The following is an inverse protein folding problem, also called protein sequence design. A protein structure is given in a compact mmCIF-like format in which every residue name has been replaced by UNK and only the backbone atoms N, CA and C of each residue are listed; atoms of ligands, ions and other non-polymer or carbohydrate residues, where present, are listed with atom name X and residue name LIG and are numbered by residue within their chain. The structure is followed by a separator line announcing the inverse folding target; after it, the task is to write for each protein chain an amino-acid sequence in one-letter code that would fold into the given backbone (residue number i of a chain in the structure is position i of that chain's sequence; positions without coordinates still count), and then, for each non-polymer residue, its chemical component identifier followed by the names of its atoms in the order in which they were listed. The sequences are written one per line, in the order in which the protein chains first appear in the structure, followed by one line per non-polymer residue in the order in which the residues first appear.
data_IF_307278993985
#
_entry.id   IF_307278993985
#
_cell.length_a   1.000
_cell.length_b   1.000
_cell.length_c   1.000
_cell.angle_alpha   90.00
_cell.angle_beta   90.00
_cell.angle_gamma   90.00
#
_symmetry.space_group_name_H-M   'P 1'
#
loop_
_entity.id
_entity.type
_entity.pdbx_description
1 polymer ?
#
# COMPACT_ATOMS: atom_id res chain seq x y z
N UNK A 1 -12.01 -20.89 5.77
CA UNK A 1 -12.50 -20.30 4.66
C UNK A 1 -12.72 -20.48 3.04
N UNK A 2 -13.63 -20.09 3.23
CA UNK A 2 -15.13 -20.07 1.85
C UNK A 2 -13.86 -20.00 0.28
N UNK A 3 -14.36 -20.28 -0.42
CA UNK A 3 -13.53 -20.12 -2.23
C UNK A 3 -13.40 -18.83 -2.27
N UNK A 4 -15.21 -18.14 -1.98
CA UNK A 4 -15.22 -16.70 -2.32
C UNK A 4 -14.50 -15.60 -1.32
N UNK A 5 -14.17 -15.91 0.01
CA UNK A 5 -13.27 -15.28 0.86
C UNK A 5 -11.44 -15.09 0.57
N UNK A 6 -11.27 -16.39 -0.23
CA UNK A 6 -9.98 -16.92 -0.61
C UNK A 6 -9.94 -15.90 -2.42
N UNK A 7 -11.09 -15.86 -3.28
CA UNK A 7 -10.94 -14.68 -4.00
C UNK A 7 -11.07 -13.04 -3.90
N UNK A 8 -11.42 -13.17 -3.06
CA UNK A 8 -11.34 -11.66 -2.39
C UNK A 8 -9.87 -11.18 -1.90
N UNK A 9 -9.31 -11.84 -0.70
CA UNK A 9 -8.18 -11.85 -0.75
C UNK A 9 -7.20 -11.45 -1.62
N UNK A 10 -7.07 -12.28 -2.46
CA UNK A 10 -6.34 -12.85 -3.48
C UNK A 10 -6.15 -11.15 -4.36
N UNK A 11 -7.27 -11.09 -4.91
CA UNK A 11 -7.76 -9.78 -5.86
C UNK A 11 -7.53 -8.42 -5.06
N UNK A 12 -7.69 -8.45 -3.40
CA UNK A 12 -7.16 -7.06 -3.00
C UNK A 12 -6.16 -7.13 -1.92
N UNK A 13 -5.20 -7.76 -1.18
CA UNK A 13 -4.26 -8.09 -0.84
C UNK A 13 -3.02 -8.25 -1.80
N UNK A 14 -1.71 -7.57 -1.80
CA UNK A 14 -0.93 -7.52 -2.52
C UNK A 14 0.08 -8.89 -2.08
N UNK A 15 1.11 -8.96 -2.91
CA UNK A 15 1.21 -10.43 -3.20
C UNK A 15 2.13 -10.02 -1.70
N UNK A 16 1.92 -11.22 -0.86
CA UNK A 16 2.41 -11.56 0.62
C UNK A 16 2.90 -12.70 0.96
N UNK A 17 4.13 -12.64 1.70
CA UNK A 17 4.88 -14.18 2.24
C UNK A 17 5.68 -14.48 3.18
N UNK A 18 5.32 -15.25 4.11
CA UNK A 18 6.56 -14.98 5.67
C UNK A 18 7.73 -14.78 4.55
N UNK A 19 8.84 -14.33 5.34
CA UNK A 19 9.90 -14.09 5.01
C UNK A 19 10.58 -15.59 5.56
N UNK A 20 10.88 -16.59 4.95
CA UNK A 20 11.60 -17.67 5.00
C UNK A 20 12.39 -18.38 3.86
N UNK A 21 13.23 -19.17 4.19
CA UNK A 21 13.98 -20.00 2.85
C UNK A 21 13.28 -20.86 2.34
N UNK A 22 12.61 -20.00 1.05
CA UNK A 22 12.13 -21.97 0.18
C UNK A 22 11.40 -21.29 -1.00
N UNK A 23 10.60 -21.83 -1.57
CA UNK A 23 10.75 -21.71 -2.96
C UNK A 23 8.91 -21.79 -2.97
N UNK A 24 8.32 -20.23 -3.71
CA UNK A 24 6.90 -19.40 -3.75
C UNK A 24 6.69 -19.11 -4.58
N UNK A 25 5.43 -19.06 -5.31
CA UNK A 25 4.55 -18.53 -6.43
C UNK A 25 4.81 -16.72 -6.55
N UNK A 26 4.77 -16.25 -7.41
CA UNK A 26 4.82 -15.13 -7.89
C UNK A 26 4.36 -14.67 -8.96
N UNK A 27 3.14 -14.33 -9.27
CA UNK A 27 2.57 -14.15 -10.46
C UNK A 27 2.14 -15.93 -10.55
N UNK A 28 2.65 -16.17 -12.21
CA UNK A 28 2.59 -17.41 -12.54
C UNK A 28 4.46 -18.02 -12.70
N UNK A 29 5.12 -17.35 -11.88
CA UNK A 29 6.24 -17.96 -11.37
C UNK A 29 6.90 -18.30 -10.11
N UNK A 30 7.69 -19.60 -10.09
CA UNK A 30 8.21 -19.71 -8.83
C UNK A 30 9.51 -20.21 -8.84
N UNK A 31 9.92 -19.23 -7.87
CA UNK A 31 10.98 -18.41 -7.23
C UNK A 31 11.58 -18.89 -5.87
N UNK A 32 13.00 -19.02 -5.93
CA UNK A 32 13.45 -19.02 -3.99
C UNK A 32 13.16 -17.22 -4.04
N UNK A 33 12.57 -17.46 -2.72
CA UNK A 33 12.25 -16.25 -1.77
C UNK A 33 13.21 -15.40 -1.40
N UNK A 34 14.41 -15.62 -1.20
CA UNK A 34 15.59 -14.86 -0.64
C UNK A 34 16.01 -14.19 -1.54
N UNK A 35 16.30 -15.04 -2.25
CA UNK A 35 17.17 -14.66 -3.77
C UNK A 35 16.29 -13.35 -4.63
N UNK A 36 14.78 -13.94 -4.72
CA UNK A 36 13.72 -12.72 -5.02
C UNK A 36 13.64 -11.56 -4.50
N UNK A 37 13.44 -11.57 -3.14
CA UNK A 37 13.78 -10.65 -2.39
C UNK A 37 14.42 -9.63 -2.13
N UNK A 38 15.91 -10.20 -2.55
CA UNK A 38 17.45 -9.57 -2.13
C UNK A 38 17.15 -8.77 -3.71
N UNK A 39 16.97 -9.49 -5.06
CA UNK A 39 17.29 -8.77 -6.62
C UNK A 39 15.99 -7.74 -6.74
N UNK A 40 15.20 -7.74 -5.80
CA UNK A 40 13.76 -7.39 -6.49
C UNK A 40 13.53 -6.22 -5.24
N UNK A 41 14.44 -5.92 -4.47
CA UNK A 41 14.10 -5.13 -3.62
C UNK A 41 13.11 -3.54 -3.37
N UNK A 42 13.36 -2.92 -4.14
CA UNK A 42 12.68 -1.92 -4.90
C UNK A 42 11.37 -1.69 -4.87
N UNK A 43 10.46 -2.88 -5.55
CA UNK A 43 9.37 -3.28 -5.37
C UNK A 43 8.53 -3.81 -4.18
N UNK A 44 9.11 -3.99 -3.34
CA UNK A 44 8.71 -4.69 -1.73
C UNK A 44 9.06 -3.95 -0.31
N UNK A 45 8.30 -4.51 0.23
CA UNK A 45 8.52 -4.13 1.65
C UNK A 45 8.63 -5.53 2.81
N UNK A 46 9.59 -4.99 3.47
CA UNK A 46 9.79 -5.86 4.72
C UNK A 46 8.97 -5.40 6.03
N UNK A 47 8.35 -6.09 6.67
CA UNK A 47 7.40 -6.01 8.04
C UNK A 47 7.28 -6.90 8.82
N UNK A 48 7.58 -6.58 10.15
CA UNK A 48 6.87 -7.88 11.14
C UNK A 48 5.55 -8.54 11.27
N UNK A 49 5.73 -9.90 11.65
CA UNK A 49 4.57 -10.23 10.77
C UNK A 49 3.35 -10.01 12.40
N UNK A 50 3.44 -9.47 13.27
CA UNK A 50 2.62 -9.44 14.75
C UNK A 50 2.38 -7.91 15.04
N UNK A 51 3.45 -7.24 14.57
CA UNK A 51 3.26 -5.68 15.01
C UNK A 51 2.60 -4.79 14.64
N UNK A 52 2.33 -3.96 15.51
CA UNK A 52 1.49 -2.84 15.09
C UNK A 52 1.60 -1.47 14.95
N UNK A 53 1.76 -0.78 14.32
CA UNK A 53 2.07 0.55 14.30
C UNK A 53 3.42 1.42 13.51
N UNK A 54 3.63 0.48 12.32
CA UNK A 54 4.95 0.88 11.19
C UNK A 54 6.55 0.72 12.12
N UNK A 55 6.56 0.37 13.19
CA UNK A 55 8.02 0.14 13.36
C UNK A 55 8.64 -1.37 12.69
N UNK A 56 9.74 -1.07 12.76
CA UNK A 56 10.14 -2.53 12.21
C UNK A 56 9.80 -2.39 10.21
N UNK A 57 9.24 -1.52 9.94
CA UNK A 57 9.02 -1.43 8.65
C UNK A 57 9.77 -0.66 7.63
N UNK A 58 10.64 -2.22 6.12
CA UNK A 58 11.56 -1.31 5.65
C UNK A 58 10.88 -1.01 4.26
N UNK A 59 10.70 0.21 4.02
CA UNK A 59 10.55 -0.13 2.39
C UNK A 59 12.03 -0.07 1.50
N UNK A 60 11.36 -1.26 0.93
CA UNK A 60 12.77 -1.70 -0.08
C UNK A 60 13.38 -0.28 -0.73
N UNK A 61 12.48 0.29 -2.07
CA UNK A 61 12.65 1.38 -2.14
C UNK A 61 13.66 2.45 -1.65
N UNK A 62 13.66 3.06 -0.28
CA UNK A 62 14.14 3.75 0.52
C UNK A 62 15.10 3.20 1.41
N UNK A 63 15.33 1.53 1.32
CA UNK A 63 16.64 0.84 2.29
C UNK A 63 17.48 0.38 1.34
N UNK A 64 18.61 1.36 1.74
CA UNK A 64 20.11 0.64 0.77
C UNK A 64 20.52 -0.72 1.06
N UNK A 65 20.95 -1.33 -0.51
CA UNK A 65 21.15 -2.45 -0.74
C UNK A 65 21.99 -3.36 0.42
N UNK A 66 22.82 -2.79 0.98
CA UNK A 66 23.25 -3.70 2.25
C UNK A 66 22.47 -3.67 3.66
N UNK A 67 21.86 -2.70 3.84
CA UNK A 67 21.08 -2.92 4.87
C UNK A 67 19.37 -4.20 4.25
N UNK A 68 19.28 -4.01 3.71
CA UNK A 68 17.92 -4.63 3.27
C UNK A 68 18.47 -6.29 3.06
N UNK A 69 19.59 -6.55 2.79
CA UNK A 69 20.00 -8.05 2.62
C UNK A 69 20.05 -8.40 4.27
N UNK A 70 20.95 -7.24 5.33
CA UNK A 70 21.19 -8.26 6.32
C UNK A 70 19.93 -7.86 6.81
N UNK A 71 18.54 -7.15 6.91
CA UNK A 71 17.64 -7.22 7.04
C UNK A 71 16.78 -8.71 6.57
N UNK A 72 16.94 -8.97 5.67
CA UNK A 72 16.83 -10.76 5.35
C UNK A 72 17.78 -11.88 5.76
N UNK A 73 18.49 -11.69 6.02
CA UNK A 73 19.51 -12.56 6.83
C UNK A 73 19.13 -12.55 8.62
N UNK A 74 18.85 -11.56 8.51
CA UNK A 74 18.23 -11.44 10.53
C UNK A 74 17.39 -11.75 10.75
N UNK A 75 16.24 -12.09 9.75
CA UNK A 75 14.49 -12.08 10.33
C UNK A 75 14.34 -13.44 9.28
N UNK A 76 15.01 -14.24 8.21
CA UNK A 76 14.71 -15.37 7.07
C UNK A 76 14.54 -16.10 8.14
N UNK A 77 15.09 -16.81 9.17
CA UNK A 77 15.45 -17.96 9.94
C UNK A 77 14.43 -17.72 11.33
N UNK A 78 14.29 -16.73 11.95
CA UNK A 78 13.25 -16.78 12.97
C UNK A 78 11.31 -16.95 11.85
N UNK A 79 11.37 -16.25 10.95
CA UNK A 79 10.07 -16.31 10.30
C UNK A 79 9.53 -15.00 10.95
N UNK A 80 10.08 -13.92 11.42
CA UNK A 80 8.94 -12.94 12.32
C UNK A 80 8.90 -11.57 11.38
N UNK A 81 8.50 -12.16 10.26
CA UNK A 81 9.03 -10.95 9.20
C UNK A 81 8.04 -11.68 8.15
N UNK A 82 7.12 -10.77 7.75
CA UNK A 82 6.90 -11.09 5.94
C UNK A 82 7.27 -9.88 5.43
N UNK A 83 7.53 -10.28 3.69
CA UNK A 83 7.96 -9.54 2.57
C UNK A 83 6.23 -9.39 1.89
N UNK A 84 6.11 -8.27 1.99
CA UNK A 84 5.01 -7.64 0.50
C UNK A 84 5.55 -6.92 -0.39
N UNK A 85 4.67 -6.97 -1.52
CA UNK A 85 4.63 -5.98 -2.76
C UNK A 85 4.07 -4.65 -2.74
N UNK A 86 5.39 -3.61 -2.70
CA UNK A 86 5.00 -2.19 -1.96
C UNK A 86 4.06 -1.46 -3.02
N UNK A 87 2.89 -1.38 -2.13
CA UNK A 87 1.94 -0.44 -3.10
C UNK A 87 1.97 1.02 -3.00
N UNK A 88 2.41 1.99 -3.58
CA UNK A 88 2.38 3.65 -3.39
C UNK A 88 1.41 4.12 -3.19
N UNK A 89 2.27 4.73 -1.94
CA UNK A 89 0.76 5.79 -1.46
C UNK A 89 0.07 7.13 -1.79
N UNK A 90 -1.14 6.94 -2.35
CA UNK A 90 -1.45 7.83 -2.97
C UNK A 90 -1.42 9.52 -2.61
N UNK A 91 -0.80 10.38 -2.86
CA UNK A 91 -0.79 11.47 -2.71
C UNK A 91 -1.79 12.38 -2.88
N UNK A 92 -2.75 13.85 -2.54
CA UNK A 92 -2.98 14.58 -2.66
C UNK A 92 -3.18 16.22 -2.11
N UNK A 93 -3.58 17.10 -2.62
CA UNK A 93 -3.71 18.90 -2.06
C UNK A 93 -4.69 18.50 -0.63
N UNK A 94 -3.99 18.61 0.40
CA UNK A 94 -4.69 19.08 1.80
C UNK A 94 -4.37 20.23 2.19
N UNK A 95 -5.18 21.15 2.75
CA UNK A 95 -5.52 22.61 3.26
C UNK A 95 -4.47 22.17 4.94
N UNK A 96 -3.28 23.00 4.76
CA UNK A 96 -2.15 22.89 5.90
C UNK A 96 -2.41 24.03 6.63
N UNK A 97 -2.38 24.91 7.61
CA UNK A 97 -2.15 26.17 8.11
C UNK A 97 -0.68 26.29 8.67
N UNK A 98 0.30 27.09 7.60
CA UNK A 98 1.74 28.13 7.95
C UNK A 98 1.35 28.73 7.84
N UNK A 99 2.56 29.88 9.40
CA UNK A 99 2.71 30.91 9.55
C UNK A 99 0.79 31.62 9.72
N UNK A 100 -0.17 31.30 10.14
CA UNK A 100 -1.21 31.80 9.86
C UNK A 100 -2.14 32.15 8.70
N UNK A 101 -1.37 31.17 7.81
CA UNK A 101 -2.23 30.90 6.75
C UNK A 101 -2.39 29.71 6.35
N UNK A 102 -3.40 29.55 5.31
CA UNK A 102 -4.15 28.17 4.90
C UNK A 102 -3.30 28.61 3.25
N UNK A 103 -2.51 26.95 3.18
CA UNK A 103 -1.91 26.80 1.86
C UNK A 103 -1.96 25.37 1.72
N UNK A 104 -2.17 25.28 0.31
CA UNK A 104 -2.82 23.83 -0.15
C UNK A 104 -1.00 22.70 -0.52
N UNK A 105 -0.62 21.81 0.47
CA UNK A 105 0.55 20.98 0.49
C UNK A 105 -0.42 19.72 -0.08
N UNK A 106 0.31 18.96 -1.03
CA UNK A 106 0.66 17.64 -1.69
C UNK A 106 0.94 16.65 -0.32
N UNK A 107 -0.22 16.21 0.20
CA UNK A 107 0.36 14.91 1.40
C UNK A 107 -0.28 13.23 1.36
N UNK A 108 0.65 12.40 1.68
CA UNK A 108 0.01 11.18 1.58
C UNK A 108 -0.76 10.86 2.44
N UNK A 109 -1.75 10.39 2.05
CA UNK A 109 -2.78 9.59 2.18
C UNK A 109 -3.52 8.05 2.74
N UNK A 110 -3.98 7.35 3.43
CA UNK A 110 -4.74 6.42 3.67
C UNK A 110 -5.95 6.55 4.50
N UNK A 111 -6.93 5.56 3.78
CA UNK A 111 -8.31 5.81 4.21
C UNK A 111 -8.42 4.25 4.99
N UNK A 112 -8.86 4.33 6.03
CA UNK A 112 -8.83 2.91 7.36
C UNK A 112 -10.25 2.47 7.79
N UNK A 113 -11.18 1.81 6.85
CA UNK A 113 -12.32 1.51 7.45
C UNK A 113 -12.53 1.04 8.81
N UNK A 114 -13.45 0.81 9.68
CA UNK A 114 -13.80 -0.35 10.29
C UNK A 114 -14.87 -0.94 9.81
N UNK A 115 -14.53 -2.35 10.38
CA UNK A 115 -15.75 -3.01 10.34
C UNK A 115 -16.32 -3.77 11.89
N UNK A 116 -17.02 -3.66 12.55
CA UNK A 116 -18.25 -4.25 14.04
C UNK A 116 -18.91 -5.43 13.35
N UNK A 117 -18.43 -6.10 14.16
CA UNK A 117 -19.88 -7.83 13.85
C UNK A 117 -19.97 -7.57 11.83
N UNK A 118 -18.90 -7.52 11.29
CA UNK A 118 -19.33 -7.88 9.87
C UNK A 118 -19.36 -6.79 9.23
N UNK A 119 -20.00 -5.82 9.83
CA UNK A 119 -20.66 -4.14 9.18
C UNK A 119 -20.33 -3.26 9.20
N UNK A 120 -19.62 -2.20 8.52
CA UNK A 120 -19.36 -1.38 7.98
C UNK A 120 -19.69 -0.19 9.13
N UNK A 121 -18.77 0.56 9.79
CA UNK A 121 -18.85 1.25 11.37
C UNK A 121 -18.21 2.69 11.37
N UNK A 122 -17.53 2.92 9.72
CA UNK A 122 -16.93 3.78 9.37
C UNK A 122 -15.80 3.93 9.11
N UNK A 123 -15.09 5.12 8.98
CA UNK A 123 -13.89 5.17 8.61
C UNK A 123 -12.68 6.36 8.96
N UNK A 124 -11.55 6.29 8.78
CA UNK A 124 -10.49 7.64 9.58
C UNK A 124 -9.46 7.62 8.22
N UNK A 125 -9.51 8.83 7.89
CA UNK A 125 -7.92 9.19 6.90
C UNK A 125 -6.90 9.51 7.92
N UNK A 126 -5.75 9.27 7.81
CA UNK A 126 -4.10 9.44 8.16
C UNK A 126 -3.75 10.50 6.90
N UNK A 127 -3.24 11.26 7.15
CA UNK A 127 -2.36 12.10 5.76
C UNK A 127 -1.03 12.00 6.73
N UNK A 128 0.26 12.22 5.96
CA UNK A 128 1.31 12.52 6.07
C UNK A 128 2.56 13.26 5.12
N UNK A 129 3.37 13.79 5.50
CA UNK A 129 4.24 14.00 4.49
C UNK A 129 5.19 12.75 4.26
N UNK A 130 5.83 11.59 5.10
CA UNK A 130 6.48 10.10 4.75
C UNK A 130 5.21 9.14 4.15
N UNK A 131 6.22 7.95 3.25
CA UNK A 131 5.66 7.08 3.05
C UNK A 131 5.00 6.43 3.75
N UNK A 132 5.90 5.72 4.95
CA UNK A 132 5.25 5.46 6.40
C UNK A 132 4.49 6.29 7.05
N UNK A 133 3.20 6.29 6.50
CA UNK A 133 1.74 6.69 7.35
C UNK A 133 1.75 5.86 8.56
N UNK A 134 2.31 6.51 9.94
CA UNK A 134 2.32 6.37 11.40
C UNK A 134 1.83 8.04 11.58
N UNK A 135 1.20 7.94 12.61
CA UNK A 135 0.73 8.84 13.96
C UNK A 135 1.81 9.49 14.27
N UNK A 136 2.32 8.96 15.04
CA UNK A 136 3.94 8.94 15.63
C UNK A 136 4.91 9.95 14.89
N UNK A 137 4.58 9.63 13.62
CA UNK A 137 5.69 10.44 12.25
C UNK A 137 5.31 11.56 12.05
N UNK A 138 4.50 12.78 12.74
CA UNK A 138 3.92 13.75 12.29
C UNK A 138 2.64 13.86 11.06
N UNK A 139 1.63 13.15 11.14
CA UNK A 139 0.62 12.48 10.31
C UNK A 139 -0.57 13.27 11.11
N UNK A 140 -0.90 13.37 10.36
CA UNK A 140 -2.70 14.32 10.91
C UNK A 140 -3.61 13.15 10.61
N UNK A 141 -4.38 13.14 11.86
CA UNK A 141 -5.94 12.35 11.64
C UNK A 141 -7.16 13.50 10.81
N UNK A 142 -7.55 13.38 9.77
CA UNK A 142 -8.59 13.68 9.18
C UNK A 142 -10.32 12.67 9.47
N UNK A 143 -11.32 13.57 9.78
CA UNK A 143 -13.11 12.72 9.49
C UNK A 143 -13.01 12.21 8.42
N UNK A 144 -13.12 11.23 7.83
CA UNK A 144 -13.94 10.75 6.57
C UNK A 144 -15.23 10.53 6.28
N UNK A 145 -16.05 11.26 5.36
CA UNK A 145 -17.45 11.22 5.00
C UNK A 145 -17.83 10.52 3.94
N UNK A 146 -18.68 9.85 3.52
CA UNK A 146 -18.83 9.64 1.93
C UNK A 146 -19.87 9.89 1.73
N UNK A 147 -19.58 10.85 1.01
CA UNK A 147 -20.55 11.81 0.21
C UNK A 147 -21.68 10.45 -0.64
N UNK A 148 -22.80 10.47 -0.56
CA UNK A 148 -23.90 10.03 -1.94
C UNK A 148 -24.26 11.15 -2.41
N UNK A 149 -23.42 11.25 -4.15
CA UNK A 149 -23.26 12.22 -5.13
C UNK A 149 -24.84 11.99 -5.23
N UNK A 150 -25.72 12.71 -6.07
CA UNK A 150 -27.01 12.69 -6.57
C UNK A 150 -26.68 12.41 -8.23
N UNK A 151 -25.40 12.90 -8.42
CA UNK A 151 -24.64 12.57 -10.23
C UNK A 151 -23.22 12.36 -10.11
N UNK A 152 -22.66 11.60 -10.91
CA UNK A 152 -21.40 12.00 -11.28
C UNK A 152 -20.46 12.78 -10.66
N UNK A 153 -19.82 12.74 -10.42
CA UNK A 153 -18.27 13.42 -10.25
C UNK A 153 -17.69 13.57 -11.67
N UNK A 154 -17.27 15.02 -12.10
CA UNK A 154 -16.79 15.53 -13.63
C UNK A 154 -15.63 14.74 -13.85
N UNK A 155 -14.95 14.08 -12.83
CA UNK A 155 -13.22 13.35 -13.05
C UNK A 155 -13.38 11.40 -13.49
N UNK A 156 -14.01 11.56 -14.18
CA UNK A 156 -14.47 10.54 -14.79
C UNK A 156 -14.20 10.34 -16.30
N UNK A 157 -14.74 11.79 -16.54
CA UNK A 157 -15.08 11.98 -18.19
C UNK A 157 -12.78 11.99 -18.95
N UNK A 158 -12.37 10.85 -19.01
CA UNK A 158 -11.82 10.51 -20.15
C UNK A 158 -11.34 9.04 -20.43
N UNK A 159 -12.47 8.97 -21.54
CA UNK A 159 -12.87 8.12 -22.31
C UNK A 159 -11.87 8.44 -23.37
N UNK A 160 -10.76 7.86 -23.61
CA UNK A 160 -10.04 8.09 -24.96
C UNK A 160 -10.74 8.20 -26.17
N UNK A 161 -11.12 8.83 -26.89
CA UNK A 161 -12.00 8.82 -28.50
C UNK A 161 -11.32 7.77 -29.17
N UNK A 162 -12.05 6.49 -29.24
CA UNK A 162 -11.92 5.56 -30.01
C UNK A 162 -11.57 6.18 -31.29
N UNK A 163 -10.75 6.07 -31.92
CA UNK A 163 -10.09 6.40 -33.34
C UNK A 163 -10.19 5.41 -34.36
N UNK A 164 -12.07 5.65 -34.68
CA UNK A 164 -12.53 4.83 -35.94
C UNK A 164 -11.27 4.65 -36.98
N UNK A 165 -10.84 3.61 -37.28
CA UNK A 165 -10.25 3.06 -38.33
C UNK A 165 -11.15 3.36 -39.59
N UNK A 166 -11.04 4.41 -40.36
CA UNK A 166 -11.95 4.38 -41.70
C UNK A 166 -11.31 3.51 -42.81
N UNK A 167 -11.57 2.18 -43.69
CA UNK A 167 -11.21 1.43 -44.61
C UNK A 167 -11.14 2.08 -45.31
N UNK A 168 -9.12 1.70 -45.89
CA UNK A 168 -8.39 2.20 -47.47
C UNK A 168 -9.26 1.97 -48.62
N UNK A 169 -9.31 2.54 -49.70
CA UNK A 169 -9.93 2.64 -50.84
C UNK A 169 -8.39 1.50 -51.59
#
# INVERSE_FOLDING_TARGET
MTKREAEVIAETIPWTRILRPGRVTYGDWVVDLLEFVSDNRQRLVLKPASEYGGQGVSLGIETEPADWDRLVGEHAESGDYIVQEYVPVPEEMFPTVEDGHVQMRLKRFNINPFGIGGRYAGMITRISDRAVINVSAGGGLLPSVVGRHKQRLLAEDAEQPEVAHAPSP
#
